data_IF_759833153272
#
_entry.id   IF_759833153272
#
_cell.length_a   1.000
_cell.length_b   1.000
_cell.length_c   1.000
_cell.angle_alpha   90.00
_cell.angle_beta   90.00
_cell.angle_gamma   90.00
#
_symmetry.space_group_name_H-M   'P 1'
#
loop_
_entity.id
_entity.type
_entity.pdbx_description
1 polymer ?
#
# COMPACT_ATOMS: atom_id res chain seq x y z
N UNK A 1 -4.87 6.62 -37.87
CA UNK A 1 -3.66 5.70 -38.41
C UNK A 1 -2.59 6.08 -37.58
N UNK A 2 -1.44 5.09 -37.55
CA UNK A 2 -0.21 5.25 -37.28
C UNK A 2 0.48 6.23 -38.42
N UNK A 3 1.36 7.43 -37.98
CA UNK A 3 1.84 8.41 -38.94
C UNK A 3 1.08 9.43 -39.60
N UNK A 4 -0.49 10.08 -38.81
CA UNK A 4 -0.83 10.97 -39.21
C UNK A 4 -0.70 11.76 -38.25
N UNK A 5 0.16 11.81 -37.13
CA UNK A 5 1.13 12.99 -36.11
C UNK A 5 -0.06 13.32 -35.14
N UNK A 6 0.06 12.10 -34.22
CA UNK A 6 -0.67 11.98 -33.33
C UNK A 6 -0.47 12.64 -32.02
N UNK A 7 1.18 12.49 -32.31
CA UNK A 7 1.75 13.07 -30.86
C UNK A 7 2.14 15.21 -31.50
N UNK A 8 1.68 15.15 -32.49
CA UNK A 8 1.72 16.71 -32.71
C UNK A 8 0.12 17.50 -32.43
N UNK A 9 -0.74 16.37 -33.00
CA UNK A 9 -1.89 16.65 -32.62
C UNK A 9 -2.56 16.46 -31.25
N UNK A 10 -2.11 15.80 -30.10
CA UNK A 10 -2.14 16.18 -28.86
C UNK A 10 -1.63 17.44 -28.17
N UNK A 11 -0.50 18.39 -28.86
CA UNK A 11 0.00 19.37 -28.36
C UNK A 11 -1.33 20.50 -28.19
N UNK A 12 -2.01 20.63 -29.25
CA UNK A 12 -3.66 21.51 -29.56
C UNK A 12 -4.24 21.62 -28.04
N UNK A 13 -4.80 20.40 -27.52
CA UNK A 13 -5.98 19.95 -26.60
C UNK A 13 -5.16 20.17 -25.36
N UNK A 14 -3.95 19.74 -24.90
CA UNK A 14 -3.34 19.95 -24.10
C UNK A 14 -2.92 21.33 -23.58
N UNK A 15 -2.64 22.28 -24.36
CA UNK A 15 -2.40 23.41 -24.30
C UNK A 15 -3.31 24.30 -23.72
N UNK A 16 -4.50 24.12 -24.87
CA UNK A 16 -5.81 24.83 -24.70
C UNK A 16 -6.29 24.08 -22.92
N UNK A 17 -6.00 23.23 -22.65
CA UNK A 17 -6.60 22.54 -21.70
C UNK A 17 -5.70 23.26 -20.17
N UNK A 18 -4.31 23.41 -20.49
CA UNK A 18 -3.25 23.68 -19.67
C UNK A 18 -3.36 25.81 -19.22
N UNK A 19 -4.27 26.33 -19.80
CA UNK A 19 -4.15 27.63 -19.92
C UNK A 19 -5.31 27.81 -19.05
N UNK A 20 -6.30 27.04 -18.05
CA UNK A 20 -7.08 27.21 -17.13
C UNK A 20 -6.38 26.65 -15.84
N UNK A 21 -5.22 26.51 -15.84
CA UNK A 21 -4.12 26.61 -14.84
C UNK A 21 -3.94 25.17 -14.17
N UNK A 22 -4.86 24.29 -14.72
CA UNK A 22 -5.26 22.75 -14.55
C UNK A 22 -3.69 21.76 -15.18
N UNK A 23 -3.16 21.16 -14.50
CA UNK A 23 -2.17 20.49 -15.00
C UNK A 23 -2.87 19.33 -15.81
N UNK A 24 -2.54 19.30 -17.07
CA UNK A 24 -2.74 18.33 -18.30
C UNK A 24 -2.12 17.15 -18.43
N UNK A 25 -2.25 15.64 -17.82
CA UNK A 25 -1.45 14.54 -18.11
C UNK A 25 -1.44 13.99 -19.36
N UNK A 26 -0.44 13.67 -20.15
CA UNK A 26 -0.29 12.87 -21.35
C UNK A 26 0.41 11.42 -20.86
N UNK A 27 -0.40 10.74 -21.07
CA UNK A 27 0.14 9.24 -20.87
C UNK A 27 0.90 8.35 -22.04
N UNK A 28 1.69 8.01 -22.07
CA UNK A 28 2.09 7.01 -23.08
C UNK A 28 2.69 5.46 -22.60
N UNK A 29 2.57 4.78 -23.71
CA UNK A 29 3.14 3.11 -23.53
C UNK A 29 3.72 2.82 -23.05
N UNK A 30 4.91 3.33 -22.96
CA UNK A 30 6.20 3.43 -21.78
C UNK A 30 7.48 4.20 -21.80
N UNK A 31 8.56 4.68 -21.01
CA UNK A 31 9.54 5.83 -20.27
C UNK A 31 9.85 6.41 -21.28
N UNK A 32 10.37 5.72 -22.87
CA UNK A 32 11.25 6.12 -23.67
C UNK A 32 10.31 7.15 -25.19
N UNK A 33 8.67 7.14 -24.96
CA UNK A 33 7.93 7.82 -25.36
C UNK A 33 7.86 8.92 -24.86
N UNK A 34 7.49 8.85 -23.55
CA UNK A 34 7.05 9.76 -22.61
C UNK A 34 8.34 10.36 -22.70
N UNK A 35 9.54 10.14 -22.48
CA UNK A 35 11.35 11.21 -22.33
C UNK A 35 11.30 11.76 -23.62
N UNK A 36 10.91 10.90 -25.17
CA UNK A 36 11.13 11.52 -26.30
C UNK A 36 10.70 12.81 -26.40
N UNK A 37 9.19 12.69 -26.12
CA UNK A 37 8.66 13.62 -26.35
C UNK A 37 8.49 14.57 -24.95
N UNK A 38 8.56 14.70 -23.88
CA UNK A 38 8.97 15.86 -22.61
C UNK A 38 10.13 16.41 -23.12
N UNK A 39 11.34 15.53 -23.56
CA UNK A 39 12.29 16.19 -23.70
C UNK A 39 13.25 16.71 -25.38
N UNK A 40 12.04 16.23 -25.94
CA UNK A 40 12.31 16.74 -27.13
C UNK A 40 11.17 18.02 -28.01
N UNK A 41 11.27 17.98 -29.64
CA UNK A 41 11.02 19.09 -30.13
C UNK A 41 9.04 19.34 -29.74
N UNK A 42 8.50 18.38 -28.88
CA UNK A 42 6.87 18.32 -28.72
C UNK A 42 6.77 19.21 -27.42
N UNK A 43 7.95 18.88 -26.33
CA UNK A 43 7.82 19.23 -25.06
C UNK A 43 8.52 20.85 -25.34
N UNK A 44 9.65 21.02 -26.30
CA UNK A 44 9.88 22.52 -26.49
C UNK A 44 8.93 23.10 -27.00
N UNK A 45 7.71 22.94 -27.66
CA UNK A 45 6.49 23.45 -28.38
C UNK A 45 5.98 24.47 -26.99
N UNK A 46 5.79 23.53 -26.06
CA UNK A 46 4.79 24.20 -24.95
C UNK A 46 5.97 24.83 -24.14
N UNK A 47 7.03 24.17 -24.14
CA UNK A 47 8.35 25.45 -23.49
C UNK A 47 8.30 27.02 -24.69
N UNK A 48 8.11 26.96 -25.61
CA UNK A 48 8.46 28.06 -26.26
C UNK A 48 6.42 29.12 -25.78
N UNK A 49 5.81 27.96 -25.80
CA UNK A 49 4.56 28.60 -25.56
C UNK A 49 4.22 29.49 -24.23
N UNK A 50 5.73 29.38 -23.37
CA UNK A 50 5.56 29.90 -22.13
C UNK A 50 4.59 29.02 -20.74
N UNK A 51 4.75 27.30 -21.20
CA UNK A 51 4.00 26.28 -20.34
C UNK A 51 5.30 25.73 -20.00
N UNK A 52 5.16 25.09 -18.47
CA UNK A 52 6.01 24.15 -17.77
C UNK A 52 6.13 22.63 -18.23
N UNK A 53 7.05 22.22 -18.65
CA UNK A 53 6.75 20.27 -19.00
C UNK A 53 7.65 19.54 -18.32
N UNK A 54 6.81 18.76 -17.15
CA UNK A 54 7.76 17.92 -16.17
C UNK A 54 7.27 16.18 -16.77
N UNK A 55 8.37 15.78 -16.31
CA UNK A 55 8.78 14.02 -16.67
C UNK A 55 8.65 13.10 -15.57
N UNK A 56 7.65 12.20 -15.80
CA UNK A 56 7.47 11.40 -14.62
C UNK A 56 8.05 10.30 -14.92
N UNK A 57 9.05 9.37 -14.37
CA UNK A 57 9.18 8.13 -14.80
C UNK A 57 10.09 7.03 -13.53
N UNK A 58 10.25 6.22 -13.33
CA UNK A 58 9.93 4.97 -11.91
C UNK A 58 11.60 5.68 -11.52
N UNK A 59 12.70 5.36 -12.29
CA UNK A 59 13.85 6.22 -11.47
C UNK A 59 13.95 7.42 -11.48
N UNK A 60 13.31 8.57 -10.87
CA UNK A 60 12.87 9.81 -10.38
C UNK A 60 13.09 9.68 -8.79
N UNK A 61 13.87 10.36 -8.83
CA UNK A 61 13.22 10.58 -7.26
C UNK A 61 12.14 10.94 -6.62
N UNK A 62 11.61 10.95 -5.10
CA UNK A 62 10.26 11.92 -4.80
C UNK A 62 10.49 13.56 -5.32
N UNK A 63 11.46 14.25 -5.13
CA UNK A 63 11.54 15.72 -5.60
C UNK A 63 11.43 16.10 -6.57
N UNK A 64 12.09 15.57 -7.56
CA UNK A 64 11.94 15.28 -8.87
C UNK A 64 10.46 15.49 -9.47
N UNK A 65 9.49 14.05 -8.88
CA UNK A 65 8.49 13.74 -9.20
C UNK A 65 7.60 14.77 -8.88
N UNK A 66 7.98 15.08 -7.34
CA UNK A 66 6.75 16.64 -7.13
C UNK A 66 7.54 17.69 -8.04
N UNK A 67 8.57 17.85 -8.49
CA UNK A 67 8.85 19.01 -9.89
C UNK A 67 7.76 18.63 -10.70
N UNK A 68 8.36 17.45 -11.19
CA UNK A 68 6.84 17.46 -12.34
C UNK A 68 6.01 17.24 -12.56
N UNK A 69 5.25 16.96 -11.35
CA UNK A 69 3.64 17.00 -11.00
C UNK A 69 3.48 18.38 -11.12
N UNK A 70 3.77 19.30 -10.59
CA UNK A 70 3.35 20.65 -10.23
C UNK A 70 3.91 21.69 -12.01
N UNK A 71 3.99 20.68 -12.74
CA UNK A 71 4.05 21.36 -14.80
C UNK A 71 2.70 21.24 -14.69
N UNK A 72 2.41 22.24 -15.89
CA UNK A 72 1.26 22.51 -16.57
C UNK A 72 1.27 21.20 -17.39
N UNK A 73 2.18 20.89 -17.94
CA UNK A 73 1.88 19.33 -18.86
C UNK A 73 2.90 18.23 -18.01
N UNK A 74 2.32 17.72 -17.98
CA UNK A 74 3.02 15.85 -17.12
C UNK A 74 3.19 15.05 -17.97
N UNK A 75 4.31 14.33 -18.78
CA UNK A 75 4.48 12.86 -19.55
C UNK A 75 4.38 12.51 -18.38
N UNK A 76 4.21 11.39 -18.73
CA UNK A 76 4.83 9.78 -17.44
C UNK A 76 4.03 8.48 -18.16
N UNK A 77 3.84 7.28 -17.78
CA UNK A 77 3.44 6.21 -17.60
C UNK A 77 1.94 6.20 -17.53
N UNK A 78 1.34 5.21 -17.59
CA UNK A 78 -0.26 4.81 -16.43
C UNK A 78 0.27 3.50 -15.37
N UNK A 79 0.83 3.14 -15.76
CA UNK A 79 1.91 2.30 -14.62
C UNK A 79 2.53 3.51 -13.18
N UNK A 80 3.14 4.09 -13.73
CA UNK A 80 3.95 5.11 -13.16
C UNK A 80 2.85 5.89 -12.19
N UNK A 81 1.98 6.44 -12.89
CA UNK A 81 0.99 7.35 -12.44
C UNK A 81 0.02 6.56 -11.40
N UNK A 82 -0.50 5.37 -12.22
CA UNK A 82 -1.50 4.57 -10.93
C UNK A 82 -0.21 4.17 -9.76
N UNK A 83 0.78 3.97 -9.74
CA UNK A 83 1.70 3.61 -8.73
C UNK A 83 1.96 4.81 -7.91
N UNK A 84 1.78 5.80 -8.26
CA UNK A 84 2.17 7.47 -7.82
C UNK A 84 1.05 7.47 -6.75
N UNK A 85 -0.03 7.08 -7.40
CA UNK A 85 -0.86 7.07 -6.82
C UNK A 85 -1.90 6.29 -6.01
N UNK A 86 -1.76 5.28 -5.87
CA UNK A 86 -1.78 4.58 -4.21
C UNK A 86 -0.40 4.25 -3.65
N UNK A 87 0.76 4.86 -3.77
CA UNK A 87 1.69 5.36 -2.68
C UNK A 87 1.23 6.54 -2.03
N UNK A 88 0.51 7.79 -2.55
CA UNK A 88 -0.06 9.01 -2.34
C UNK A 88 -1.10 8.68 -1.15
N UNK A 89 -2.21 7.57 -1.41
CA UNK A 89 -2.92 6.73 -0.31
C UNK A 89 -2.12 6.35 0.39
N UNK A 90 -0.87 6.00 0.39
CA UNK A 90 -0.46 5.20 1.74
C UNK A 90 0.91 6.09 2.64
N UNK A 91 0.52 7.26 2.29
CA UNK A 91 1.72 8.01 2.47
C UNK A 91 0.95 8.85 3.61
N UNK A 92 1.84 8.91 4.91
CA UNK A 92 1.69 9.56 6.35
C UNK A 92 2.02 10.97 6.21
N UNK A 93 3.36 11.42 5.98
CA UNK A 93 3.47 12.65 5.61
C UNK A 93 3.16 13.43 4.63
N UNK A 94 2.17 14.43 4.84
CA UNK A 94 1.70 15.59 3.71
C UNK A 94 2.76 16.13 3.17
N UNK A 95 3.58 16.20 3.21
CA UNK A 95 4.96 16.61 2.54
C UNK A 95 5.65 15.88 1.67
N UNK A 96 5.36 14.32 1.36
CA UNK A 96 5.85 13.27 0.22
C UNK A 96 4.50 13.28 -0.63
N UNK A 97 3.85 13.92 -0.03
CA UNK A 97 2.18 13.16 -1.09
C UNK A 97 3.00 14.20 -2.84
N UNK A 98 2.72 13.33 -3.59
CA UNK A 98 3.19 13.88 -4.97
C UNK A 98 2.33 14.50 -5.48
N UNK A 99 1.10 13.94 -5.69
CA UNK A 99 -0.41 14.02 -6.56
C UNK A 99 -1.18 15.95 -5.30
N UNK A 100 -0.58 16.65 -5.61
CA UNK A 100 -1.35 17.98 -4.97
C UNK A 100 -2.14 18.73 -5.92
N UNK A 101 -1.96 18.94 -6.91
CA UNK A 101 -2.57 19.69 -7.40
C UNK A 101 -4.08 19.16 -8.11
N UNK A 102 -4.88 19.75 -8.47
CA UNK A 102 -6.25 19.02 -9.15
C UNK A 102 -5.96 19.27 -10.78
N UNK A 103 -6.07 17.71 -11.10
CA UNK A 103 -5.95 16.84 -12.13
C UNK A 103 -7.09 16.62 -13.31
N UNK A 104 -7.37 17.73 -13.86
CA UNK A 104 -8.75 17.84 -14.73
C UNK A 104 -8.65 17.22 -15.73
N UNK A 105 -8.06 17.05 -16.58
CA UNK A 105 -7.45 16.13 -18.18
C UNK A 105 -6.62 15.26 -18.30
N UNK A 106 -6.92 14.34 -18.65
CA UNK A 106 -5.70 13.82 -19.45
C UNK A 106 -5.89 12.91 -20.92
N UNK A 107 -4.48 12.79 -21.37
CA UNK A 107 -4.24 12.64 -22.67
C UNK A 107 -3.93 10.93 -22.86
N UNK A 108 -4.46 9.72 -23.39
CA UNK A 108 -3.95 8.86 -23.24
C UNK A 108 -3.65 7.93 -24.66
N UNK A 109 -2.03 8.27 -24.62
CA UNK A 109 -1.65 7.98 -26.19
C UNK A 109 -1.93 5.81 -26.41
N UNK A 110 -2.24 5.56 -27.62
CA UNK A 110 -2.64 4.15 -27.58
C UNK A 110 -3.50 3.60 -26.88
N UNK A 111 -4.67 4.55 -26.04
CA UNK A 111 -5.69 4.01 -26.02
C UNK A 111 -6.11 2.62 -25.26
N UNK A 112 -6.44 1.68 -26.45
CA UNK A 112 -6.69 0.21 -26.58
C UNK A 112 -5.74 -0.17 -26.26
N UNK A 113 -4.13 -0.05 -25.83
CA UNK A 113 -3.12 -0.83 -25.66
C UNK A 113 -3.34 -0.79 -23.92
N UNK A 114 -3.90 0.40 -23.77
CA UNK A 114 -3.38 0.91 -21.94
C UNK A 114 -5.03 0.67 -21.21
N UNK A 115 -5.96 1.07 -21.73
CA UNK A 115 -7.15 0.82 -21.32
C UNK A 115 -7.70 -0.71 -21.48
N UNK A 116 -7.63 -1.29 -22.28
CA UNK A 116 -8.12 -2.48 -22.62
C UNK A 116 -6.66 -3.56 -22.27
N UNK A 117 -5.69 -3.73 -22.78
CA UNK A 117 -5.07 -4.66 -23.02
C UNK A 117 -4.21 -5.29 -21.59
N UNK A 118 -3.51 -3.58 -21.25
CA UNK A 118 -2.89 -3.53 -19.29
C UNK A 118 -3.87 -3.84 -18.55
N UNK A 119 -5.41 -3.00 -18.68
CA UNK A 119 -6.31 -3.18 -17.49
C UNK A 119 -6.39 -4.96 -17.09
N UNK A 120 -6.18 -5.89 -17.77
CA UNK A 120 -5.92 -7.52 -17.05
C UNK A 120 -4.96 -7.23 -15.99
N UNK A 121 -3.83 -6.78 -15.54
CA UNK A 121 -3.19 -6.74 -14.67
C UNK A 121 -3.32 -5.34 -13.58
N UNK A 122 -3.67 -5.89 -12.79
CA UNK A 122 -3.57 -4.84 -11.43
C UNK A 122 -2.45 -4.58 -11.41
N UNK A 123 -2.52 -3.32 -10.91
CA UNK A 123 -1.16 -2.69 -9.67
C UNK A 123 -1.23 -2.77 -8.61
N UNK A 124 -0.33 -3.73 -7.76
CA UNK A 124 -0.24 -3.77 -6.53
C UNK A 124 0.68 -3.40 -6.21
N UNK A 125 0.98 -2.72 -4.82
CA UNK A 125 2.10 -2.75 -4.11
C UNK A 125 2.09 -3.54 -3.01
N UNK A 126 3.46 -4.22 -3.07
CA UNK A 126 3.71 -5.41 -1.51
C UNK A 126 4.57 -5.28 -1.14
N UNK A 127 4.79 -4.85 -0.08
CA UNK A 127 5.40 -5.06 0.99
C UNK A 127 6.35 -5.88 1.26
N UNK A 128 7.27 -6.52 1.36
CA UNK A 128 8.18 -7.50 1.98
C UNK A 128 7.60 -7.45 3.85
N UNK A 129 7.12 -8.70 4.16
CA UNK A 129 6.59 -8.87 5.31
C UNK A 129 7.64 -9.71 6.43
N UNK A 130 9.05 -9.91 5.75
CA UNK A 130 10.19 -10.61 6.24
C UNK A 130 10.75 -9.92 7.62
N UNK A 131 10.28 -9.11 8.03
CA UNK A 131 10.10 -8.11 9.55
C UNK A 131 9.01 -9.03 10.51
N UNK A 132 8.27 -9.72 10.02
CA UNK A 132 6.87 -9.88 10.70
C UNK A 132 7.07 -11.23 11.94
N UNK A 133 8.08 -12.57 10.89
CA UNK A 133 8.46 -13.43 11.88
C UNK A 133 9.02 -13.46 12.96
N UNK A 134 9.93 -12.99 13.76
CA UNK A 134 10.20 -12.56 14.99
C UNK A 134 9.75 -11.84 15.89
N UNK A 135 8.44 -11.18 15.86
CA UNK A 135 7.51 -10.80 16.09
C UNK A 135 7.25 -11.73 16.94
N UNK A 136 6.03 -12.25 16.11
CA UNK A 136 5.28 -13.41 15.99
C UNK A 136 5.87 -14.09 17.41
N UNK A 137 7.22 -14.90 17.07
CA UNK A 137 7.86 -15.53 18.27
C UNK A 137 8.21 -14.99 19.04
N UNK A 138 8.46 -13.93 19.75
CA UNK A 138 8.67 -12.57 20.35
C UNK A 138 7.26 -12.69 21.48
N UNK A 139 6.47 -12.47 20.56
CA UNK A 139 4.73 -12.22 21.08
C UNK A 139 4.52 -13.67 21.48
N UNK A 140 4.84 -14.81 21.35
CA UNK A 140 4.10 -16.34 21.59
C UNK A 140 5.19 -16.25 22.74
N UNK A 141 6.52 -16.25 23.17
CA UNK A 141 7.11 -16.16 23.75
C UNK A 141 6.88 -15.38 25.15
N UNK A 142 6.46 -14.42 24.65
CA UNK A 142 6.08 -13.54 25.94
C UNK A 142 4.38 -14.07 26.43
N UNK A 143 3.25 -14.56 26.14
CA UNK A 143 2.24 -14.86 26.02
C UNK A 143 2.16 -15.85 26.96
N UNK A 144 3.30 -16.83 26.66
CA UNK A 144 3.65 -18.15 27.24
C UNK A 144 4.57 -17.71 28.47
N UNK A 145 5.01 -16.83 28.92
CA UNK A 145 5.28 -16.64 30.05
C UNK A 145 4.45 -15.84 30.54
N UNK A 146 3.40 -15.08 30.87
CA UNK A 146 2.16 -14.77 31.53
C UNK A 146 1.29 -16.09 32.81
N UNK A 147 1.12 -15.49 33.29
CA UNK A 147 0.31 -15.99 34.60
C UNK A 147 -0.80 -15.37 34.65
N UNK A 148 -2.18 -16.56 35.46
CA UNK A 148 -3.33 -15.69 35.18
C UNK A 148 -3.52 -14.26 35.66
N UNK A 149 -2.90 -14.31 36.90
CA UNK A 149 -2.62 -12.63 37.43
C UNK A 149 -2.07 -11.53 36.64
N UNK A 150 -2.17 -11.52 35.14
CA UNK A 150 -1.33 -11.13 34.38
C UNK A 150 -2.78 -10.43 33.05
N UNK A 151 -3.92 -10.78 33.10
CA UNK A 151 -4.78 -10.49 32.58
C UNK A 151 -6.46 -11.18 32.40
N UNK A 152 -6.80 -10.60 31.79
CA UNK A 152 -8.45 -10.85 32.22
C UNK A 152 -8.80 -11.40 30.81
N UNK A 153 -9.77 -12.22 30.92
CA UNK A 153 -10.37 -13.29 29.97
C UNK A 153 -11.75 -12.84 29.91
N UNK A 154 -12.48 -12.58 28.88
CA UNK A 154 -13.93 -12.65 29.04
C UNK A 154 -14.01 -13.52 27.63
N UNK A 155 -14.89 -15.25 28.62
CA UNK A 155 -15.26 -16.22 27.65
C UNK A 155 -16.17 -16.23 26.86
N UNK A 156 -17.45 -15.52 26.80
CA UNK A 156 -18.36 -15.01 26.34
C UNK A 156 -18.23 -14.09 25.08
N UNK A 157 -17.45 -13.06 25.31
CA UNK A 157 -17.28 -12.80 23.91
C UNK A 157 -16.02 -12.66 23.45
N UNK A 158 -15.31 -13.75 23.63
CA UNK A 158 -13.63 -14.80 23.50
C UNK A 158 -12.83 -13.68 23.35
N UNK A 159 -12.74 -12.64 24.45
CA UNK A 159 -11.91 -11.74 23.98
C UNK A 159 -10.66 -11.71 26.11
N UNK A 160 -9.86 -10.96 25.39
CA UNK A 160 -8.55 -11.36 26.64
C UNK A 160 -7.37 -10.13 26.25
N UNK A 161 -7.24 -9.41 27.42
CA UNK A 161 -6.52 -8.47 27.77
C UNK A 161 -6.00 -8.28 28.95
N UNK A 162 -5.06 -7.45 28.86
CA UNK A 162 -4.06 -7.36 29.68
C UNK A 162 -4.32 -6.64 30.92
N UNK A 163 -4.25 -7.10 31.98
CA UNK A 163 -3.99 -6.04 32.95
C UNK A 163 -2.86 -5.04 33.53
N UNK A 164 -2.84 -4.53 34.52
CA UNK A 164 -1.74 -3.15 34.77
C UNK A 164 -0.06 -4.53 35.04
N UNK A 165 -0.52 -5.00 35.82
CA UNK A 165 0.49 -6.31 35.94
C UNK A 165 0.96 -6.75 34.77
N UNK A 166 -0.11 -7.10 33.38
CA UNK A 166 0.92 -7.71 32.50
C UNK A 166 1.20 -6.74 31.35
N UNK A 167 1.04 -5.26 31.52
CA UNK A 167 1.50 -3.88 31.18
C UNK A 167 2.82 -3.90 31.42
N UNK A 168 2.66 -3.98 32.73
CA UNK A 168 4.39 -3.95 33.46
C UNK A 168 5.30 -4.53 32.97
N UNK A 169 4.60 -6.34 32.85
CA UNK A 169 5.94 -7.09 32.22
C UNK A 169 6.00 -7.15 30.74
N UNK A 170 4.97 -6.83 30.22
CA UNK A 170 5.13 -6.44 28.06
C UNK A 170 6.01 -5.51 28.60
N UNK A 171 6.03 -4.14 29.25
CA UNK A 171 7.12 -3.39 28.86
C UNK A 171 8.43 -3.54 29.33
N UNK A 172 8.56 -3.97 30.17
CA UNK A 172 9.96 -5.21 30.40
C UNK A 172 10.36 -6.04 29.88
N UNK A 173 9.60 -6.77 29.50
CA UNK A 173 10.15 -7.76 28.56
C UNK A 173 10.80 -7.81 27.17
N UNK A 174 9.53 -6.25 26.49
CA UNK A 174 10.11 -5.84 25.32
C UNK A 174 11.23 -4.89 25.47
N UNK A 175 11.69 -4.19 26.61
CA UNK A 175 12.35 -3.23 26.84
C UNK A 175 11.73 -1.79 26.42
N UNK A 176 10.58 -1.59 26.48
CA UNK A 176 9.76 -0.61 26.28
C UNK A 176 9.24 0.31 27.09
N UNK A 177 9.01 1.77 27.27
CA UNK A 177 8.28 2.69 27.91
C UNK A 177 6.94 2.43 28.28
N UNK A 178 6.37 2.48 27.08
CA UNK A 178 4.55 2.43 27.11
C UNK A 178 4.39 1.70 26.14
N UNK A 179 3.67 0.85 26.19
CA UNK A 179 2.80 -0.35 25.37
C UNK A 179 2.05 0.41 24.34
N UNK A 180 1.23 1.03 25.09
CA UNK A 180 -0.21 2.05 23.76
C UNK A 180 0.51 2.70 23.45
N UNK A 181 1.74 3.49 23.04
CA UNK A 181 2.05 4.77 22.22
C UNK A 181 1.73 4.15 20.97
N UNK A 182 1.61 4.90 19.80
CA UNK A 182 1.69 4.72 18.68
C UNK A 182 2.75 4.00 17.84
N UNK A 183 3.98 4.18 18.38
CA UNK A 183 5.44 3.87 18.16
C UNK A 183 5.28 2.22 18.78
N UNK A 184 4.13 1.93 19.37
CA UNK A 184 4.37 0.33 19.49
C UNK A 184 3.03 -0.02 19.34
N UNK A 185 1.86 0.36 18.40
CA UNK A 185 1.16 -0.08 17.70
C UNK A 185 1.28 -1.52 17.25
N UNK A 186 2.16 -1.80 16.65
CA UNK A 186 3.02 -3.06 15.87
C UNK A 186 2.71 -4.25 16.64
N UNK A 187 3.80 -3.70 17.85
CA UNK A 187 3.86 -4.70 18.68
C UNK A 187 2.82 -5.21 19.81
N UNK A 188 1.89 -4.28 19.92
CA UNK A 188 0.51 -4.45 20.63
C UNK A 188 -0.57 -5.15 20.30
N UNK A 189 -0.10 -5.21 18.93
CA UNK A 189 -1.30 -5.87 17.76
C UNK A 189 -0.84 -7.47 17.79
N UNK A 190 0.62 -7.58 17.65
CA UNK A 190 1.73 -9.11 17.64
C UNK A 190 1.20 -9.51 19.33
N UNK A 191 1.06 -8.90 20.26
CA UNK A 191 0.56 -9.69 21.85
C UNK A 191 -0.87 -9.98 21.64
N UNK A 192 -1.59 -9.13 21.20
CA UNK A 192 -2.93 -9.02 21.38
C UNK A 192 -3.34 -10.81 20.43
N UNK A 193 -2.81 -10.24 19.49
CA UNK A 193 -2.96 -12.14 18.79
C UNK A 193 -2.28 -12.89 19.45
N UNK A 194 -1.20 -13.57 19.94
CA UNK A 194 -0.69 -14.32 20.61
C UNK A 194 -1.48 -14.49 21.84
N UNK A 195 -1.79 -13.53 22.54
CA UNK A 195 -2.74 -13.57 23.68
C UNK A 195 -4.02 -14.64 23.64
N UNK A 196 -4.48 -14.09 22.11
CA UNK A 196 -5.64 -15.24 21.79
C UNK A 196 -5.17 -16.29 21.14
N UNK A 197 -4.71 -16.63 20.42
CA UNK A 197 -4.24 -17.98 19.91
C UNK A 197 -3.59 -18.73 21.19
N UNK A 198 -3.05 -18.47 22.29
CA UNK A 198 -2.19 -19.04 23.02
C UNK A 198 -3.77 -19.36 24.50
N UNK A 199 -4.55 -18.88 24.55
CA UNK A 199 -5.33 -18.79 25.62
C UNK A 199 -6.63 -18.64 25.53
N UNK A 200 -7.28 -18.35 23.94
CA UNK A 200 -8.74 -18.57 23.70
C UNK A 200 -8.95 -19.15 22.36
N UNK A 201 -8.10 -19.94 21.46
CA UNK A 201 -7.81 -20.68 20.45
C UNK A 201 -7.74 -22.01 21.01
N UNK A 202 -8.53 -23.18 20.56
CA UNK A 202 -8.69 -24.40 21.71
C UNK A 202 -8.24 -25.46 20.34
N UNK A 203 -7.28 -26.13 20.35
CA UNK A 203 -6.79 -27.35 19.09
C UNK A 203 -7.92 -28.23 19.35
N UNK A 204 -7.89 -29.29 18.25
CA UNK A 204 -9.02 -30.15 17.70
C UNK A 204 -11.04 -29.50 17.95
N UNK A 205 -10.83 -28.23 18.28
CA UNK A 205 -12.00 -27.58 18.45
C UNK A 205 -12.00 -26.15 17.74
N UNK A 206 -11.23 -24.97 17.50
CA UNK A 206 -11.22 -24.05 16.44
C UNK A 206 -10.41 -24.43 15.74
N UNK A 207 -9.70 -25.23 15.72
CA UNK A 207 -8.33 -25.46 14.45
C UNK A 207 -7.82 -26.64 14.98
N UNK A 208 -7.57 -27.21 13.44
CA UNK A 208 -6.55 -28.22 13.57
C UNK A 208 -5.45 -28.35 12.54
N UNK A 209 -4.07 -29.15 12.93
CA UNK A 209 -2.66 -29.28 12.58
C UNK A 209 -2.85 -30.57 11.29
N UNK A 210 -2.85 -30.11 10.31
CA UNK A 210 -2.70 -31.32 9.17
C UNK A 210 -1.56 -30.63 8.38
N UNK A 211 -0.94 -32.03 7.65
CA UNK A 211 0.25 -31.74 6.63
C UNK A 211 1.31 -30.26 7.61
N UNK A 212 1.30 -30.22 8.73
CA UNK A 212 1.97 -29.01 9.10
C UNK A 212 1.80 -27.60 8.74
N UNK A 213 0.47 -28.00 8.42
CA UNK A 213 -0.46 -26.40 8.75
C UNK A 213 -1.87 -26.58 9.26
N UNK A 214 -2.33 -24.98 9.84
CA UNK A 214 -3.19 -24.71 10.54
C UNK A 214 -4.55 -24.52 9.49
N UNK A 215 -5.41 -25.23 9.83
CA UNK A 215 -7.00 -25.52 9.18
C UNK A 215 -8.03 -25.28 10.35
N UNK A 216 -8.99 -24.34 9.58
CA UNK A 216 -9.86 -23.85 10.82
C UNK A 216 -11.10 -24.89 11.10
N UNK A 217 -11.81 -25.05 11.99
CA UNK A 217 -13.07 -26.05 12.26
C UNK A 217 -14.24 -25.33 11.62
N UNK A 218 -15.36 -25.47 11.31
CA UNK A 218 -16.46 -24.90 11.66
C UNK A 218 -17.23 -25.21 12.83
N UNK A 219 -17.32 -24.09 13.36
CA UNK A 219 -17.82 -24.54 15.46
C UNK A 219 -18.93 -25.17 15.01
N UNK A 220 -19.92 -24.72 14.25
CA UNK A 220 -21.22 -25.70 13.92
C UNK A 220 -21.22 -26.69 13.43
N UNK A 221 -20.51 -27.18 12.53
CA UNK A 221 -20.97 -28.35 11.53
C UNK A 221 -19.79 -29.48 11.77
N UNK A 222 -18.47 -29.13 13.01
CA UNK A 222 -16.98 -29.26 13.14
C UNK A 222 -16.17 -29.77 11.80
N UNK A 223 -16.94 -29.21 10.38
CA UNK A 223 -16.01 -29.77 9.21
C UNK A 223 -15.01 -28.54 8.90
N UNK A 224 -14.01 -28.94 8.74
CA UNK A 224 -12.62 -28.41 8.24
C UNK A 224 -12.71 -27.87 6.58
N UNK A 225 -12.34 -26.18 7.49
CA UNK A 225 -12.65 -25.17 6.03
C UNK A 225 -11.17 -24.60 5.11
N UNK A 226 -11.01 -25.76 4.34
CA UNK A 226 -9.75 -26.00 3.63
C UNK A 226 -9.61 -24.44 2.86
N UNK A 227 -8.88 -24.12 3.05
CA UNK A 227 -7.72 -22.75 1.96
C UNK A 227 -8.41 -21.82 2.81
N UNK A 228 -8.99 -21.44 4.17
CA UNK A 228 -9.77 -20.36 4.84
C UNK A 228 -8.39 -20.62 5.83
N UNK A 229 -8.31 -18.90 5.92
CA UNK A 229 -7.32 -18.44 6.88
C UNK A 229 -7.76 -17.45 8.51
N UNK A 230 -7.43 -17.27 9.31
CA UNK A 230 -7.82 -16.56 10.58
C UNK A 230 -7.31 -14.75 9.47
N UNK A 231 -7.84 -14.43 10.19
CA UNK A 231 -7.56 -12.47 9.78
C UNK A 231 -6.64 -12.00 10.59
N UNK A 232 -5.92 -10.91 10.24
CA UNK A 232 -5.54 -10.15 10.97
C UNK A 232 -4.05 -10.58 12.05
N UNK A 233 -3.55 -11.34 11.30
CA UNK A 233 -2.32 -11.83 11.37
C UNK A 233 -2.60 -12.88 13.04
N UNK A 234 -3.75 -13.37 13.01
CA UNK A 234 -4.23 -14.63 13.89
C UNK A 234 -3.82 -16.17 13.03
N UNK A 235 -3.88 -16.11 12.19
CA UNK A 235 -3.06 -17.41 11.50
C UNK A 235 -2.12 -17.81 11.75
N UNK A 236 -1.14 -16.58 12.04
CA UNK A 236 0.39 -16.64 11.93
C UNK A 236 1.02 -16.53 13.31
N UNK A 237 0.04 -16.24 14.52
CA UNK A 237 0.39 -16.41 15.54
C UNK A 237 0.27 -18.00 16.32
#
# INVERSE_FOLDING_TARGET
KTGEGKTLTAVMPAYLNALGGNSVHIVTVNEYLARREAEGVIGDIFRFLGLSVGLNLKNKSIQEKKIAYNCDILYSTNSEIGFDYLRDNMESDINNVLMTREYGYVIIDEVDSILIDEARTPLIISNNVTSGIKFYRDADRFAKSLKSEHYVIDLESKTIELNEEGIRKAELFFKINNLYSNQNSFLLHFIKNALKACFIMERDKDYLVQNNQIVIIDQFTGRALIGRQFSDGLHQA
#
